data_IF_599751552386
#
_entry.id   IF_599751552386
#
_cell.length_a   1.000
_cell.length_b   1.000
_cell.length_c   1.000
_cell.angle_alpha   90.00
_cell.angle_beta   90.00
_cell.angle_gamma   90.00
#
_symmetry.space_group_name_H-M   'P 1'
#
loop_
_entity.id
_entity.type
_entity.pdbx_description
1 polymer ?
#
# COMPACT_ATOMS: atom_id res chain seq x y z
N UNK A 1 18.81 -21.67 -14.66
CA UNK A 1 18.40 -20.82 -13.79
C UNK A 1 17.26 -20.48 -13.20
N UNK A 2 16.00 -21.30 -12.79
CA UNK A 2 14.82 -20.94 -12.12
C UNK A 2 13.99 -19.88 -11.91
N UNK A 3 13.59 -19.12 -13.60
CA UNK A 3 13.21 -17.35 -12.81
C UNK A 3 11.65 -17.84 -11.62
N UNK A 4 11.91 -18.02 -10.95
CA UNK A 4 11.14 -17.89 -9.74
C UNK A 4 10.78 -16.70 -10.03
N UNK A 5 9.39 -16.23 -10.47
CA UNK A 5 8.67 -14.93 -10.15
C UNK A 5 8.51 -14.54 -8.83
N UNK A 6 9.21 -13.51 -7.88
CA UNK A 6 9.62 -13.70 -6.83
C UNK A 6 7.96 -12.57 -6.33
N UNK A 7 7.29 -13.06 -5.81
CA UNK A 7 6.06 -12.76 -4.82
C UNK A 7 6.05 -11.30 -4.25
N UNK A 8 5.93 -10.17 -4.68
CA UNK A 8 6.02 -8.86 -3.98
C UNK A 8 5.64 -9.08 -2.73
N UNK A 9 4.10 -9.67 -2.19
CA UNK A 9 3.83 -9.31 -1.03
C UNK A 9 3.40 -11.50 -0.71
N UNK A 10 3.41 -11.50 0.62
CA UNK A 10 3.12 -13.07 0.59
C UNK A 10 2.82 -13.25 2.34
N UNK A 11 2.54 -14.33 2.51
CA UNK A 11 1.91 -15.02 3.72
C UNK A 11 2.94 -14.58 5.10
N UNK A 12 3.00 -14.38 5.62
CA UNK A 12 3.75 -13.83 6.98
C UNK A 12 4.28 -15.11 7.53
N UNK A 13 5.59 -15.20 7.97
CA UNK A 13 6.05 -16.23 8.40
C UNK A 13 5.83 -16.89 9.96
N UNK A 14 5.28 -15.35 10.64
CA UNK A 14 4.50 -15.40 11.97
C UNK A 14 3.41 -14.58 11.51
N UNK A 15 2.17 -14.87 12.07
CA UNK A 15 0.84 -14.45 12.40
C UNK A 15 0.24 -14.37 11.36
N UNK A 16 -0.71 -13.74 10.99
CA UNK A 16 -2.15 -13.83 10.43
C UNK A 16 -1.63 -12.72 9.26
N UNK A 17 -1.56 -12.47 7.93
CA UNK A 17 -1.78 -11.36 6.99
C UNK A 17 -0.95 -11.92 5.86
N UNK A 18 -0.93 -11.10 4.95
CA UNK A 18 -0.10 -10.71 3.84
C UNK A 18 0.88 -9.66 4.07
N UNK A 19 2.53 -9.92 4.00
CA UNK A 19 3.12 -8.76 4.03
C UNK A 19 3.81 -8.63 2.82
N UNK A 20 4.98 -7.66 2.80
CA UNK A 20 6.14 -7.27 1.84
C UNK A 20 7.24 -8.26 1.81
N UNK A 21 7.66 -9.20 0.81
CA UNK A 21 8.76 -10.27 0.97
C UNK A 21 9.55 -9.45 -0.48
N UNK A 22 9.58 -8.99 -0.79
CA UNK A 22 10.68 -8.25 -2.22
C UNK A 22 10.79 -6.51 -1.57
N UNK A 23 11.99 -6.21 -2.58
CA UNK A 23 12.05 -4.83 -2.06
C UNK A 23 11.38 -3.69 -3.04
N UNK A 24 10.29 -4.39 -3.90
CA UNK A 24 9.11 -3.69 -4.70
C UNK A 24 7.51 -3.49 -3.42
N UNK A 25 7.38 -4.69 -2.86
CA UNK A 25 7.03 -4.76 -1.90
C UNK A 25 6.95 -3.55 -0.44
N UNK A 26 7.89 -3.47 -0.11
CA UNK A 26 8.29 -2.28 0.51
C UNK A 26 8.59 -1.26 0.05
N UNK A 27 8.72 -0.88 -1.66
CA UNK A 27 8.00 0.52 -1.95
C UNK A 27 7.00 0.89 -2.37
N UNK A 28 5.73 0.10 -2.46
CA UNK A 28 4.80 0.35 -2.74
C UNK A 28 4.49 0.68 -1.30
N UNK A 29 4.94 0.08 -0.06
CA UNK A 29 4.13 0.48 0.99
C UNK A 29 4.74 1.67 1.58
N UNK A 30 6.26 1.79 1.27
CA UNK A 30 6.95 3.53 0.83
C UNK A 30 6.35 4.75 0.75
N UNK A 31 5.37 4.13 -1.22
CA UNK A 31 5.03 5.07 -1.71
C UNK A 31 3.61 5.07 -1.12
N UNK A 32 2.85 4.39 -0.68
CA UNK A 32 1.67 4.55 -0.11
C UNK A 32 1.52 5.42 1.39
N UNK A 33 2.67 5.51 1.94
CA UNK A 33 2.76 6.28 3.46
C UNK A 33 3.38 7.61 3.39
N UNK A 34 3.99 7.60 1.54
CA UNK A 34 4.44 9.42 1.62
C UNK A 34 2.97 10.29 0.81
N UNK A 35 2.03 8.99 -0.22
CA UNK A 35 1.07 9.86 -0.59
C UNK A 35 -0.03 10.40 0.95
N UNK A 36 -0.16 9.30 2.00
CA UNK A 36 -0.77 9.39 3.49
C UNK A 36 -0.69 11.21 3.80
N UNK A 37 1.00 10.86 3.79
CA UNK A 37 1.94 12.55 4.74
C UNK A 37 1.64 13.74 3.85
N UNK A 38 1.70 13.25 2.14
CA UNK A 38 1.11 14.38 1.17
C UNK A 38 -0.38 14.73 1.26
N UNK A 39 -0.81 14.23 1.32
CA UNK A 39 -2.65 14.20 1.18
C UNK A 39 -2.79 15.05 3.04
N UNK A 40 -1.97 14.61 3.77
CA UNK A 40 -2.04 15.40 5.04
C UNK A 40 -1.44 16.63 5.16
N UNK A 41 -0.33 16.86 4.53
CA UNK A 41 0.34 18.24 4.19
C UNK A 41 -0.46 19.39 2.98
N UNK A 42 -1.10 18.82 2.10
CA UNK A 42 -2.09 19.64 1.56
C UNK A 42 -2.78 20.15 1.60
N UNK A 43 -3.74 19.29 3.30
CA UNK A 43 -5.04 19.49 3.84
C UNK A 43 -5.09 20.12 5.06
N UNK A 44 -4.68 21.92 4.89
CA UNK A 44 -4.55 22.31 5.47
C UNK A 44 -5.88 23.13 6.01
N UNK A 45 -6.91 23.22 5.04
CA UNK A 45 -8.35 23.89 5.66
C UNK A 45 -9.42 22.67 6.03
N UNK A 46 -10.12 22.79 6.82
CA UNK A 46 -11.02 22.37 7.30
C UNK A 46 -12.15 22.21 6.38
N UNK A 47 -11.85 22.37 5.10
CA UNK A 47 -13.45 22.81 4.19
C UNK A 47 -12.94 21.44 3.43
N UNK A 48 -12.15 20.65 3.71
CA UNK A 48 -12.38 19.72 2.65
C UNK A 48 -12.05 18.23 3.50
N UNK A 49 -12.41 18.06 4.64
CA UNK A 49 -12.45 16.56 5.55
C UNK A 49 -12.54 15.62 4.77
N UNK A 50 -13.96 15.95 4.36
CA UNK A 50 -14.54 14.77 3.49
C UNK A 50 -13.88 14.26 2.12
N UNK A 51 -13.45 15.32 1.60
CA UNK A 51 -12.69 15.04 0.37
C UNK A 51 -11.49 14.28 0.35
N UNK A 52 -10.43 14.73 2.06
CA UNK A 52 -9.51 14.11 2.54
C UNK A 52 -9.40 13.06 2.91
N UNK A 53 -10.73 12.62 3.56
CA UNK A 53 -10.89 11.19 4.13
C UNK A 53 -11.04 10.53 2.70
N UNK A 54 -11.61 10.67 1.47
CA UNK A 54 -12.20 10.10 0.43
C UNK A 54 -10.89 9.62 0.10
N UNK A 55 -10.08 10.56 -0.09
CA UNK A 55 -8.50 10.09 -1.06
C UNK A 55 -7.64 9.06 0.06
N UNK A 56 -7.75 9.42 1.26
CA UNK A 56 -7.44 8.19 2.39
C UNK A 56 -7.73 6.97 1.94
N UNK A 57 -8.96 6.86 2.32
CA UNK A 57 -9.82 5.57 1.78
C UNK A 57 -9.73 4.98 0.46
N UNK A 58 -9.91 5.94 -0.62
CA UNK A 58 -9.28 5.27 -2.18
C UNK A 58 -7.96 5.18 -1.96
N UNK A 59 -6.75 5.64 -1.38
CA UNK A 59 -5.25 5.30 -1.51
C UNK A 59 -5.17 3.96 -0.29
N UNK A 60 -5.91 3.26 0.44
CA UNK A 60 -6.39 1.87 1.56
C UNK A 60 -6.45 1.29 0.61
N UNK A 61 -7.67 1.21 -0.29
CA UNK A 61 -8.32 0.47 -1.28
C UNK A 61 -6.99 0.42 -2.26
N UNK A 62 -6.60 1.19 -2.68
CA UNK A 62 -5.30 0.64 -3.74
C UNK A 62 -4.41 0.09 -3.49
N UNK A 63 -3.92 0.07 -1.89
CA UNK A 63 -2.79 -0.06 -1.64
C UNK A 63 -3.48 -1.81 -1.05
N UNK A 64 -4.58 -2.55 -0.70
CA UNK A 64 -5.58 -3.85 -0.44
C UNK A 64 -5.37 -4.24 -2.04
N UNK A 65 -5.61 -3.62 -3.02
CA UNK A 65 -6.03 -4.42 -4.25
C UNK A 65 -4.24 -4.42 -4.44
N UNK A 66 -3.50 -3.76 -4.66
CA UNK A 66 -2.37 -4.12 -5.10
C UNK A 66 -1.22 -5.13 -4.23
N UNK A 67 -1.35 -4.93 -2.95
CA UNK A 67 -1.02 -6.48 -2.28
C UNK A 67 -2.12 -7.84 -2.20
N UNK A 68 -3.16 -8.15 -2.88
CA UNK A 68 -3.65 -9.26 -3.61
C UNK A 68 -3.19 -9.16 -5.00
N UNK A 69 -3.18 -7.90 -5.58
CA UNK A 69 -3.19 -8.41 -7.29
C UNK A 69 -1.46 -9.32 -7.88
N UNK A 70 -1.03 -8.47 -6.45
CA UNK A 70 0.80 -8.59 -6.65
C UNK A 70 1.13 -10.09 -5.38
N UNK A 71 0.74 -10.20 -4.21
CA UNK A 71 0.33 -11.92 -3.80
C UNK A 71 0.06 -12.71 -4.60
N UNK A 72 -1.01 -12.54 -5.45
CA UNK A 72 -1.13 -14.27 -6.68
C UNK A 72 -0.57 -14.47 -7.52
N UNK A 73 0.86 -13.46 -8.12
CA UNK A 73 1.43 -13.84 -8.84
C UNK A 73 3.11 -14.32 -8.24
#
# INVERSE_FOLDING_TARGET
MNATGKAWFGRKRVGWGIGPRSWEGWLAIAAYVALMIASSALSTDGAHRVMDASIKLALTAALIVLMVVKSRR
#
